data_IF_685962042022
#
_entry.id   IF_685962042022
#
_cell.length_a   1.000
_cell.length_b   1.000
_cell.length_c   1.000
_cell.angle_alpha   90.00
_cell.angle_beta   90.00
_cell.angle_gamma   90.00
#
_symmetry.space_group_name_H-M   'P 1'
#
loop_
_entity.id
_entity.type
_entity.pdbx_description
1 polymer ?
#
# COMPACT_ATOMS: atom_id res chain seq x y z
N UNK A 1 27.06 16.87 -8.39
CA UNK A 1 26.23 15.41 -9.10
C UNK A 1 25.17 15.25 -8.26
N UNK A 2 25.16 14.85 -6.72
CA UNK A 2 23.83 14.44 -5.36
C UNK A 2 22.64 15.59 -5.96
N UNK A 3 22.90 16.62 -6.14
CA UNK A 3 21.56 17.33 -6.56
C UNK A 3 20.46 16.90 -7.96
N UNK A 4 20.91 16.04 -8.71
CA UNK A 4 20.38 15.99 -10.01
C UNK A 4 19.61 14.86 -9.86
N UNK A 5 20.39 13.60 -9.48
CA UNK A 5 19.51 12.18 -9.12
C UNK A 5 17.83 12.40 -8.36
N UNK A 6 18.04 13.23 -7.52
CA UNK A 6 16.60 13.19 -6.61
C UNK A 6 15.84 14.28 -7.55
N UNK A 7 16.10 14.83 -8.32
CA UNK A 7 14.85 15.84 -9.47
C UNK A 7 14.84 14.47 -10.72
N UNK A 8 14.95 13.55 -10.88
CA UNK A 8 14.93 12.57 -11.48
C UNK A 8 13.70 11.27 -11.14
N UNK A 9 13.86 11.02 -9.84
CA UNK A 9 12.95 9.83 -9.48
C UNK A 9 11.71 10.14 -9.46
N UNK A 10 10.94 11.40 -9.03
CA UNK A 10 10.06 12.19 -9.07
C UNK A 10 8.62 12.61 -10.04
N UNK A 11 7.78 11.92 -10.81
CA UNK A 11 7.37 11.86 -11.81
C UNK A 11 6.23 13.12 -11.31
N UNK A 12 5.59 14.13 -11.82
CA UNK A 12 4.93 15.00 -11.78
C UNK A 12 3.55 14.90 -11.08
N UNK A 13 3.22 13.69 -10.40
CA UNK A 13 1.96 13.89 -9.26
C UNK A 13 2.49 14.24 -8.09
N UNK A 14 3.71 13.40 -7.46
CA UNK A 14 4.28 13.72 -6.37
C UNK A 14 4.80 14.70 -5.97
N UNK A 15 5.10 15.70 -6.92
CA UNK A 15 5.33 17.28 -6.04
C UNK A 15 4.43 17.92 -5.35
N UNK A 16 3.24 17.63 -5.66
CA UNK A 16 2.16 18.52 -4.97
C UNK A 16 2.33 17.99 -3.20
N UNK A 17 2.40 16.89 -2.83
CA UNK A 17 2.19 16.25 -1.14
C UNK A 17 3.80 17.14 -0.64
N UNK A 18 4.81 17.00 -1.44
CA UNK A 18 6.26 18.20 -0.39
C UNK A 18 5.57 19.10 -0.41
N UNK A 19 6.62 19.83 0.67
CA UNK A 19 7.25 21.58 0.89
C UNK A 19 7.88 21.91 -0.54
N UNK A 20 7.10 22.49 -0.90
CA UNK A 20 7.75 23.78 -1.99
C UNK A 20 8.63 24.33 -1.62
N UNK A 21 10.00 24.34 -1.28
CA UNK A 21 11.06 24.26 -1.17
C UNK A 21 11.76 25.40 -2.03
N UNK A 22 11.59 25.16 -3.26
CA UNK A 22 12.06 26.28 -4.16
C UNK A 22 11.22 27.42 -4.57
N UNK A 23 10.08 27.40 -4.10
CA UNK A 23 8.85 28.60 -4.12
C UNK A 23 8.90 29.22 -2.93
N UNK A 24 9.41 28.82 -1.48
CA UNK A 24 9.30 29.02 -0.67
C UNK A 24 11.08 30.42 -0.50
N UNK A 25 11.83 29.73 -0.73
CA UNK A 25 13.49 30.24 -1.20
C UNK A 25 13.04 31.53 -2.09
N UNK A 26 12.26 31.63 -3.29
CA UNK A 26 12.01 32.58 -3.93
C UNK A 26 11.54 33.34 -3.62
N UNK A 27 10.21 33.30 -2.38
CA UNK A 27 9.77 34.31 -1.72
C UNK A 27 10.19 35.07 -0.36
N UNK A 28 11.35 34.28 0.06
CA UNK A 28 12.39 34.78 0.34
C UNK A 28 13.12 35.96 0.02
N UNK A 29 13.57 35.72 -1.00
CA UNK A 29 14.24 36.53 -1.86
C UNK A 29 13.62 38.19 -2.16
N UNK A 30 12.18 37.45 -3.01
CA UNK A 30 11.27 38.59 -3.29
C UNK A 30 10.91 39.57 -2.15
N UNK A 31 11.12 39.03 -1.40
CA UNK A 31 10.07 39.91 0.20
C UNK A 31 11.61 40.69 1.00
N UNK A 32 12.96 40.01 0.67
CA UNK A 32 14.20 40.65 0.88
C UNK A 32 14.41 42.44 0.29
N UNK A 33 14.23 41.77 -1.49
CA UNK A 33 14.42 42.71 -2.54
C UNK A 33 13.24 43.65 -2.62
N UNK A 34 12.00 43.70 -1.80
CA UNK A 34 10.58 44.45 -1.55
C UNK A 34 11.39 45.80 -1.15
N UNK A 35 11.04 47.10 -1.41
CA UNK A 35 11.09 48.54 -1.15
C UNK A 35 10.23 48.76 0.36
N UNK A 36 11.05 49.15 1.20
CA UNK A 36 10.40 49.70 2.48
C UNK A 36 9.99 51.15 2.25
N UNK A 37 8.39 51.33 1.99
CA UNK A 37 8.22 52.95 2.26
C UNK A 37 8.46 53.33 3.23
N UNK A 38 9.10 54.27 3.61
CA UNK A 38 9.46 54.76 4.75
C UNK A 38 8.58 55.92 4.66
N UNK A 39 7.65 56.31 5.42
CA UNK A 39 6.13 57.16 5.73
C UNK A 39 7.12 58.69 6.15
N UNK A 40 7.74 59.18 6.05
CA UNK A 40 8.71 60.03 6.37
C UNK A 40 9.91 60.55 5.24
N UNK A 41 9.57 60.98 4.23
CA UNK A 41 10.57 61.70 3.50
C UNK A 41 10.77 62.80 3.45
N UNK A 42 11.77 63.05 4.11
CA UNK A 42 12.47 64.40 4.56
C UNK A 42 13.31 64.94 3.53
N UNK A 43 12.91 65.59 2.81
CA UNK A 43 13.20 66.31 1.51
C UNK A 43 14.85 66.27 1.50
N UNK A 44 16.04 66.48 2.73
CA UNK A 44 17.34 66.41 2.75
C UNK A 44 18.15 65.48 2.62
N UNK A 45 17.58 64.38 2.62
CA UNK A 45 18.60 62.92 3.33
C UNK A 45 18.53 62.04 1.69
N UNK A 46 20.14 61.75 2.13
CA UNK A 46 19.79 60.96 0.67
C UNK A 46 19.26 59.60 0.44
N UNK A 47 19.24 58.70 -0.78
CA UNK A 47 17.86 57.61 -0.54
C UNK A 47 18.76 56.31 0.31
N UNK A 48 18.15 56.37 1.90
CA UNK A 48 18.06 55.25 2.70
C UNK A 48 19.01 54.10 1.84
N UNK A 49 20.10 53.12 1.88
CA UNK A 49 20.28 51.87 1.05
C UNK A 49 18.94 51.43 1.53
N UNK A 50 18.83 49.97 0.71
CA UNK A 50 17.77 49.49 0.93
C UNK A 50 18.19 48.21 2.12
N UNK A 51 17.15 48.52 3.06
CA UNK A 51 17.55 47.36 3.81
C UNK A 51 17.03 46.16 3.92
N UNK A 52 17.49 45.23 2.92
CA UNK A 52 16.98 43.92 2.65
C UNK A 52 16.33 43.69 4.09
N UNK A 53 16.85 43.43 5.13
CA UNK A 53 16.91 42.82 6.43
C UNK A 53 14.97 43.79 6.91
N UNK A 54 15.20 45.13 7.07
CA UNK A 54 13.98 45.46 7.36
C UNK A 54 12.64 45.53 6.34
N UNK A 55 13.26 45.42 5.29
CA UNK A 55 11.81 44.99 4.24
C UNK A 55 11.34 43.15 4.59
N UNK A 56 12.42 42.01 4.50
CA UNK A 56 12.14 40.68 4.70
C UNK A 56 11.21 40.70 6.06
N UNK A 57 11.53 41.49 7.12
CA UNK A 57 10.89 41.85 8.40
C UNK A 57 9.53 42.15 8.42
N UNK A 58 9.61 43.45 7.91
CA UNK A 58 8.53 43.78 7.36
C UNK A 58 7.05 43.02 6.73
N UNK A 59 7.39 42.03 6.37
CA UNK A 59 6.92 40.91 5.49
C UNK A 59 6.87 39.63 5.86
N UNK A 60 7.10 39.59 7.07
CA UNK A 60 7.01 38.69 8.11
C UNK A 60 6.11 37.60 7.69
N UNK A 61 4.58 38.32 8.14
CA UNK A 61 3.22 37.66 7.64
C UNK A 61 3.02 36.99 6.38
N UNK A 62 3.42 37.28 5.27
CA UNK A 62 3.34 36.67 4.18
C UNK A 62 4.05 35.60 3.59
N UNK A 63 5.21 35.74 4.25
CA UNK A 63 6.14 34.07 4.70
C UNK A 63 5.47 33.19 5.09
N UNK A 64 5.35 33.43 6.25
CA UNK A 64 4.44 32.23 7.38
C UNK A 64 3.37 32.06 7.27
N UNK A 65 1.91 32.73 6.48
CA UNK A 65 1.40 32.44 5.83
C UNK A 65 1.05 31.35 4.84
N UNK A 66 2.09 31.25 3.54
CA UNK A 66 2.59 30.75 2.82
C UNK A 66 3.21 29.27 3.45
N UNK A 67 4.03 29.22 4.43
CA UNK A 67 4.91 28.45 5.26
C UNK A 67 3.49 27.48 5.83
N UNK A 68 2.47 28.16 6.32
CA UNK A 68 1.30 27.53 6.76
C UNK A 68 0.49 26.76 5.91
N UNK A 69 0.67 27.15 4.51
CA UNK A 69 -0.33 26.62 3.49
C UNK A 69 0.25 25.25 3.45
N UNK A 70 1.85 25.40 3.12
CA UNK A 70 2.76 24.20 2.84
C UNK A 70 2.57 23.30 3.98
N UNK A 71 2.27 23.80 5.13
CA UNK A 71 2.61 22.60 6.80
C UNK A 71 0.81 22.34 6.50
N UNK A 72 -0.35 22.73 5.96
CA UNK A 72 -1.44 22.08 6.04
C UNK A 72 -1.64 20.90 4.91
N UNK A 73 -0.67 21.45 3.68
CA UNK A 73 -1.23 20.29 2.65
C UNK A 73 -0.42 19.52 2.93
N UNK A 74 1.02 19.50 4.06
CA UNK A 74 1.82 18.06 4.09
C UNK A 74 0.93 17.34 5.40
N UNK A 75 -0.11 17.70 6.28
CA UNK A 75 -0.86 17.26 7.17
C UNK A 75 -2.07 16.83 6.85
N UNK A 76 -2.63 17.27 5.45
CA UNK A 76 -3.51 16.41 5.24
C UNK A 76 -3.32 15.56 4.59
N UNK A 77 -2.18 15.21 3.72
CA UNK A 77 -1.83 14.28 3.21
C UNK A 77 -0.94 13.20 4.15
N UNK A 78 -0.44 13.50 4.89
CA UNK A 78 -0.27 12.57 6.17
C UNK A 78 -1.62 12.15 6.81
N UNK A 79 -2.25 12.63 7.47
CA UNK A 79 -4.00 12.35 7.37
C UNK A 79 -4.41 11.12 6.75
N UNK A 80 -4.61 11.60 5.51
CA UNK A 80 -5.35 10.39 5.08
C UNK A 80 -4.76 9.52 4.84
N UNK A 81 -3.18 9.76 4.77
CA UNK A 81 -2.52 8.13 4.69
C UNK A 81 -2.47 7.61 5.83
N UNK A 82 -2.37 7.83 6.52
CA UNK A 82 -2.08 7.31 8.20
C UNK A 82 -3.69 6.37 8.34
N UNK A 83 -4.38 7.28 8.11
CA UNK A 83 -5.99 6.36 7.95
C UNK A 83 -5.95 5.43 6.90
N UNK A 84 -6.19 5.23 5.50
CA UNK A 84 -5.92 4.45 5.18
C UNK A 84 -5.18 3.25 5.49
N UNK A 85 -3.81 3.62 6.00
CA UNK A 85 -3.44 2.47 6.49
C UNK A 85 -3.60 2.04 7.96
N UNK A 86 -4.04 2.49 9.02
CA UNK A 86 -5.08 2.44 9.90
C UNK A 86 -6.33 1.04 9.92
N UNK A 87 -6.96 1.36 8.15
CA UNK A 87 -7.70 0.61 7.94
C UNK A 87 -7.66 -1.08 7.43
N UNK A 88 -6.23 -0.31 6.96
CA UNK A 88 -5.43 -1.57 6.06
C UNK A 88 -4.95 -2.53 6.97
N UNK A 89 -4.30 -1.73 7.88
CA UNK A 89 -3.76 -2.96 9.22
C UNK A 89 -5.33 -3.56 10.03
N UNK A 90 -5.66 -2.91 10.05
CA UNK A 90 -7.29 -3.32 10.98
C UNK A 90 -7.81 -4.84 9.97
N UNK A 91 -7.99 -4.78 8.63
CA UNK A 91 -8.38 -5.71 8.03
C UNK A 91 -7.21 -6.93 8.04
N UNK A 92 -6.23 -7.01 8.14
CA UNK A 92 -5.07 -7.61 7.85
C UNK A 92 -4.91 -8.36 9.22
N UNK A 93 -5.32 -7.77 10.24
CA UNK A 93 -5.20 -8.32 11.76
C UNK A 93 -6.66 -9.34 11.48
N UNK A 94 -7.77 -8.91 11.39
CA UNK A 94 -9.44 -9.74 11.40
C UNK A 94 -9.00 -10.93 10.54
N UNK A 95 -8.41 -10.94 9.18
CA UNK A 95 -8.10 -11.57 8.62
C UNK A 95 -7.36 -12.99 9.16
N UNK A 96 -6.08 -12.30 9.42
CA UNK A 96 -5.46 -13.07 10.49
C UNK A 96 -6.31 -14.15 11.56
N UNK A 97 -7.08 -13.18 12.69
CA UNK A 97 -8.01 -14.05 13.12
C UNK A 97 -8.82 -15.30 13.00
N UNK A 98 -9.56 -14.58 11.87
CA UNK A 98 -10.35 -15.65 10.64
C UNK A 98 -9.30 -16.56 10.73
N UNK A 99 -8.24 -16.96 10.03
CA UNK A 99 -7.02 -17.63 9.84
C UNK A 99 -6.93 -18.60 11.02
N UNK A 100 -6.66 -18.08 12.34
CA UNK A 100 -6.35 -18.51 13.14
C UNK A 100 -7.73 -19.39 13.94
N UNK A 101 -8.90 -19.19 13.85
CA UNK A 101 -9.45 -19.56 14.28
C UNK A 101 -10.33 -21.08 13.52
N UNK A 102 -9.80 -21.46 12.56
CA UNK A 102 -9.88 -22.37 11.95
C UNK A 102 -8.25 -23.13 12.12
N UNK A 103 -8.39 -23.93 13.13
CA UNK A 103 -6.84 -24.67 13.48
C UNK A 103 -6.47 -25.53 12.24
N UNK A 104 -4.81 -25.34 12.22
CA UNK A 104 -4.27 -25.93 11.01
C UNK A 104 -3.94 -25.27 9.67
N UNK A 105 -3.33 -23.92 10.01
CA UNK A 105 -2.95 -23.05 9.05
C UNK A 105 -1.04 -23.79 8.89
N UNK A 106 -1.07 -24.43 7.57
CA UNK A 106 0.25 -24.63 7.12
C UNK A 106 0.80 -23.41 6.49
N UNK A 107 2.54 -23.71 6.43
CA UNK A 107 2.74 -22.36 5.69
C UNK A 107 2.50 -22.28 3.74
N UNK A 108 1.91 -23.90 3.59
CA UNK A 108 1.44 -23.95 2.27
C UNK A 108 0.28 -23.64 1.89
N UNK A 109 -0.99 -22.93 2.38
CA UNK A 109 -2.36 -22.02 2.92
C UNK A 109 -1.99 -20.90 1.30
N UNK A 110 -2.37 -20.98 0.80
CA UNK A 110 -2.54 -19.78 -0.47
C UNK A 110 -3.07 -18.58 0.55
N UNK A 111 -3.92 -18.72 1.73
CA UNK A 111 -4.43 -17.78 2.29
C UNK A 111 -3.47 -16.99 3.44
N UNK A 112 -2.23 -18.04 3.79
CA UNK A 112 -1.56 -17.47 4.58
C UNK A 112 -0.47 -16.54 4.20
N UNK A 113 0.21 -17.13 2.64
CA UNK A 113 1.06 -16.82 1.91
C UNK A 113 0.64 -14.97 1.66
N UNK A 114 -1.08 -14.89 1.12
CA UNK A 114 -1.55 -13.35 0.58
C UNK A 114 -1.57 -12.67 1.75
N UNK A 115 -1.60 -13.21 2.89
CA UNK A 115 -1.68 -13.00 4.13
C UNK A 115 -0.60 -12.52 5.07
N UNK A 116 0.49 -13.27 4.81
CA UNK A 116 1.97 -12.31 5.23
C UNK A 116 2.88 -11.00 3.76
N UNK A 117 2.66 -11.59 2.21
CA UNK A 117 2.55 -10.55 1.61
C UNK A 117 2.20 -9.39 1.82
N UNK A 118 0.51 -9.34 2.60
CA UNK A 118 -0.10 -7.80 3.05
C UNK A 118 0.37 -7.36 3.89
N UNK A 119 0.88 -8.26 4.98
CA UNK A 119 1.82 -7.32 6.17
C UNK A 119 2.96 -6.79 5.57
N UNK A 120 3.72 -7.42 4.79
CA UNK A 120 5.08 -7.30 4.13
C UNK A 120 5.00 -5.78 3.59
N UNK A 121 4.12 -5.67 2.57
CA UNK A 121 3.57 -4.59 1.82
C UNK A 121 3.15 -3.46 2.35
N UNK A 122 2.35 -4.06 3.61
CA UNK A 122 1.65 -2.49 4.66
C UNK A 122 3.26 -2.46 5.34
N UNK A 123 4.12 -3.09 5.79
CA UNK A 123 5.57 -2.79 6.27
C UNK A 123 5.87 -1.69 5.47
N UNK A 124 6.26 -1.90 4.34
CA UNK A 124 6.74 -0.90 3.08
C UNK A 124 6.73 0.07 2.85
N UNK A 125 4.58 -0.03 2.92
CA UNK A 125 4.25 1.17 3.03
C UNK A 125 3.83 2.83 3.85
N UNK A 126 4.29 1.63 4.92
CA UNK A 126 4.52 2.12 6.57
C UNK A 126 6.09 3.13 6.01
N UNK A 127 7.03 2.43 6.14
CA UNK A 127 8.37 2.91 5.71
C UNK A 127 8.37 4.21 4.81
N UNK A 128 7.58 3.86 3.75
CA UNK A 128 7.20 5.12 2.72
C UNK A 128 6.30 6.32 3.10
N UNK A 129 5.11 6.40 4.52
CA UNK A 129 4.98 7.25 4.93
C UNK A 129 5.98 8.35 6.07
N UNK A 130 6.98 7.20 6.68
CA UNK A 130 8.05 7.49 7.52
C UNK A 130 9.34 8.19 6.85
N UNK A 131 9.67 7.67 5.72
CA UNK A 131 10.33 8.76 4.81
C UNK A 131 9.65 10.16 4.45
N UNK A 132 8.45 10.44 3.62
CA UNK A 132 7.70 11.19 3.51
C UNK A 132 7.86 12.71 5.29
N UNK A 133 7.71 11.88 6.16
CA UNK A 133 7.80 12.95 7.15
C UNK A 133 9.06 13.08 7.39
N UNK A 134 10.09 12.61 7.55
CA UNK A 134 11.36 13.12 7.76
C UNK A 134 12.05 13.95 6.49
N UNK A 135 11.24 13.72 5.49
CA UNK A 135 12.13 14.50 4.42
C UNK A 135 10.92 15.87 4.31
N UNK A 136 10.14 15.42 4.95
CA UNK A 136 9.28 17.17 5.14
C UNK A 136 9.76 18.11 6.35
N UNK A 137 10.16 17.19 7.47
CA UNK A 137 10.58 17.69 8.64
C UNK A 137 11.85 18.51 8.37
N UNK A 138 12.75 17.86 7.67
CA UNK A 138 14.16 18.27 7.33
C UNK A 138 13.68 19.70 6.51
N UNK A 139 12.77 19.87 5.47
CA UNK A 139 12.17 20.82 4.95
C UNK A 139 11.85 22.03 5.72
N UNK A 140 11.10 21.83 6.58
CA UNK A 140 10.81 23.29 7.32
C UNK A 140 11.58 23.49 7.75
N UNK A 141 12.80 22.65 8.74
CA UNK A 141 13.97 22.81 9.59
C UNK A 141 14.65 23.83 8.80
N UNK A 142 14.93 23.71 7.41
CA UNK A 142 15.78 23.97 6.66
C UNK A 142 15.43 25.38 6.02
N UNK A 143 14.14 25.60 5.68
CA UNK A 143 13.40 27.07 5.23
C UNK A 143 13.45 27.85 6.07
N UNK A 144 13.18 27.93 7.58
CA UNK A 144 13.22 28.47 8.80
C UNK A 144 14.85 28.36 9.48
N UNK A 145 15.58 28.06 9.17
CA UNK A 145 17.16 28.42 9.03
C UNK A 145 17.65 29.41 7.95
N UNK A 146 16.73 29.04 7.21
CA UNK A 146 17.06 30.33 5.68
C UNK A 146 16.89 31.75 6.14
N UNK A 147 15.06 31.34 6.68
CA UNK A 147 14.47 32.99 7.32
C UNK A 147 15.56 33.32 8.02
N UNK A 148 15.92 32.57 9.30
CA UNK A 148 16.30 33.35 10.25
C UNK A 148 17.93 33.94 9.86
N UNK A 149 18.83 33.07 9.32
CA UNK A 149 20.11 33.73 8.46
C UNK A 149 19.62 35.16 8.02
N UNK A 150 18.66 35.09 6.71
CA UNK A 150 18.58 35.99 5.79
C UNK A 150 17.88 37.75 6.42
N UNK A 151 16.39 37.07 7.31
CA UNK A 151 16.24 38.30 8.27
C UNK A 151 16.87 38.65 9.73
N UNK A 152 18.19 37.98 10.26
CA UNK A 152 18.45 37.64 11.28
C UNK A 152 18.02 37.76 12.68
N UNK A 153 16.78 36.88 12.28
CA UNK A 153 15.96 36.77 13.80
C UNK A 153 16.15 35.34 14.79
N UNK A 154 15.09 35.03 15.16
CA UNK A 154 15.90 33.30 15.88
C UNK A 154 14.41 33.01 16.41
N UNK A 155 13.44 32.92 14.63
CA UNK A 155 12.07 32.46 14.87
C UNK A 155 12.02 30.90 14.63
N UNK A 156 12.76 30.37 14.31
CA UNK A 156 13.09 29.11 14.07
C UNK A 156 12.59 28.01 15.10
N UNK A 157 12.83 28.26 15.98
CA UNK A 157 12.95 27.36 17.54
C UNK A 157 11.73 27.20 18.32
N UNK A 158 11.21 28.59 18.22
CA UNK A 158 9.63 28.42 18.86
C UNK A 158 8.58 28.41 17.36
N UNK A 159 8.70 29.06 16.12
CA UNK A 159 7.93 27.72 15.16
C UNK A 159 7.93 26.59 14.97
N UNK A 160 9.00 25.44 14.86
CA UNK A 160 8.97 24.72 14.95
C UNK A 160 8.38 23.76 16.10
N UNK A 161 8.61 24.23 17.43
CA UNK A 161 7.96 23.94 18.72
C UNK A 161 6.28 24.32 18.74
N UNK A 162 5.79 25.34 18.13
CA UNK A 162 4.66 25.51 18.17
C UNK A 162 3.67 25.51 17.25
N UNK A 163 4.35 25.35 15.98
CA UNK A 163 3.60 24.91 14.59
C UNK A 163 3.82 24.19 13.99
N UNK A 164 4.78 22.84 13.74
CA UNK A 164 5.58 22.52 12.79
C UNK A 164 5.34 21.03 13.66
N UNK A 165 5.80 20.91 14.99
CA UNK A 165 6.04 19.58 15.85
C UNK A 165 4.67 19.06 16.23
N UNK A 166 3.62 19.78 17.03
CA UNK A 166 2.22 20.16 17.13
C UNK A 166 1.68 18.85 16.58
N UNK A 167 1.95 19.07 14.85
CA UNK A 167 1.19 18.52 14.12
C UNK A 167 1.39 17.22 14.30
N UNK A 168 0.21 16.57 13.64
CA UNK A 168 -0.30 15.06 13.61
C UNK A 168 0.75 14.52 12.90
N UNK A 169 1.34 15.05 11.83
CA UNK A 169 2.39 13.80 10.93
C UNK A 169 3.90 13.51 11.75
N UNK A 170 3.55 14.86 13.01
CA UNK A 170 5.14 14.23 13.48
C UNK A 170 5.00 13.70 15.31
N UNK A 171 3.58 12.76 15.23
CA UNK A 171 3.62 11.82 15.99
C UNK A 171 4.58 10.69 16.06
N UNK A 172 5.15 10.47 16.22
CA UNK A 172 6.26 9.20 16.12
C UNK A 172 5.52 7.95 17.21
N UNK A 173 4.29 8.56 18.02
CA UNK A 173 3.88 6.89 18.50
C UNK A 173 2.80 6.25 17.44
N UNK A 174 2.44 7.05 16.46
CA UNK A 174 1.16 6.54 15.70
C UNK A 174 2.07 5.15 14.75
N UNK A 175 2.97 5.72 14.08
CA UNK A 175 3.54 5.24 13.40
C UNK A 175 4.57 4.03 13.78
N UNK A 176 5.07 4.03 14.98
CA UNK A 176 5.52 2.71 16.15
C UNK A 176 4.39 1.67 16.50
N UNK A 177 3.01 2.32 17.36
CA UNK A 177 2.58 1.44 17.30
C UNK A 177 1.61 0.71 15.92
N UNK A 178 1.87 1.36 15.12
CA UNK A 178 1.54 0.69 13.68
C UNK A 178 2.44 -0.50 12.96
N UNK A 179 3.93 -0.01 13.52
CA UNK A 179 5.14 -0.72 12.68
C UNK A 179 5.02 -2.05 13.92
N UNK A 180 4.99 -1.96 15.39
CA UNK A 180 4.99 -3.16 15.98
C UNK A 180 3.80 -3.53 15.79
N UNK A 181 2.80 -3.59 15.94
CA UNK A 181 1.53 -4.28 15.67
C UNK A 181 1.46 -5.14 14.21
N UNK A 182 2.32 -4.50 13.05
CA UNK A 182 2.51 -5.49 11.75
C UNK A 182 3.49 -6.44 12.09
N UNK A 183 4.61 -6.12 12.74
CA UNK A 183 5.85 -6.90 13.01
C UNK A 183 5.39 -8.49 13.95
N UNK A 184 4.55 -7.59 15.10
CA UNK A 184 4.37 -8.64 15.84
C UNK A 184 3.20 -9.58 15.08
N UNK A 185 2.59 -8.92 14.68
CA UNK A 185 1.28 -10.28 13.44
C UNK A 185 2.07 -10.24 12.64
N UNK A 186 3.49 -10.23 11.84
CA UNK A 186 4.46 -11.78 10.86
C UNK A 186 5.22 -12.14 11.88
N UNK A 187 5.38 -12.09 13.36
CA UNK A 187 6.09 -12.82 14.02
C UNK A 187 5.18 -13.63 14.84
N UNK A 188 3.83 -13.48 15.10
CA UNK A 188 2.88 -14.90 14.96
C UNK A 188 2.55 -15.55 14.40
N UNK A 189 2.14 -14.91 12.84
CA UNK A 189 2.03 -15.73 11.72
C UNK A 189 3.29 -17.08 11.35
N UNK A 190 4.47 -16.25 11.44
CA UNK A 190 5.47 -17.39 11.66
C UNK A 190 5.75 -18.35 12.35
N UNK A 191 5.45 -17.91 13.52
CA UNK A 191 5.43 -19.35 14.74
C UNK A 191 4.42 -19.95 14.82
N UNK A 192 3.38 -19.75 14.55
CA UNK A 192 1.57 -20.46 13.81
C UNK A 192 2.08 -21.72 13.02
N UNK A 193 3.40 -21.22 11.94
CA UNK A 193 3.25 -21.77 10.16
C UNK A 193 4.67 -23.09 10.90
N UNK A 194 5.23 -22.80 11.93
CA UNK A 194 6.29 -23.58 12.74
C UNK A 194 5.71 -24.77 13.47
N UNK A 195 4.46 -24.34 14.32
CA UNK A 195 3.78 -25.46 15.29
C UNK A 195 4.20 -24.74 16.66
N UNK A 196 5.26 -23.54 16.52
CA UNK A 196 5.03 -23.05 18.00
C UNK A 196 4.01 -22.55 18.42
N UNK A 197 2.59 -23.00 19.19
CA UNK A 197 1.75 -22.45 19.93
C UNK A 197 2.55 -21.89 21.09
N UNK A 198 2.94 -20.14 20.90
CA UNK A 198 2.96 -19.24 22.28
C UNK A 198 1.76 -18.67 22.20
N UNK A 199 0.71 -18.97 23.44
CA UNK A 199 -0.28 -18.27 23.37
C UNK A 199 0.08 -17.19 24.52
N UNK A 200 0.31 -15.70 23.27
CA UNK A 200 0.58 -14.26 24.36
C UNK A 200 -1.37 -13.87 24.51
N UNK A 201 -1.82 -14.07 25.70
CA UNK A 201 -2.55 -13.68 26.44
C UNK A 201 -2.94 -12.69 26.37
N UNK A 202 -2.66 -11.67 25.55
CA UNK A 202 -3.52 -10.30 25.71
C UNK A 202 -5.15 -10.34 25.65
N UNK A 203 -5.63 -10.05 26.94
CA UNK A 203 -6.60 -9.65 27.37
C UNK A 203 -8.35 -9.52 26.73
N UNK A 204 -8.81 -10.55 26.80
CA UNK A 204 -10.52 -10.32 26.53
C UNK A 204 -10.97 -9.43 27.30
N UNK A 205 -11.69 -8.65 25.82
CA UNK A 205 -12.84 -7.80 26.22
C UNK A 205 -14.07 -8.62 25.37
N UNK A 206 -15.13 -9.18 25.70
CA UNK A 206 -16.61 -9.35 25.33
C UNK A 206 -16.55 -9.75 23.94
N UNK A 207 -17.04 -11.52 23.79
CA UNK A 207 -18.08 -12.18 23.30
C UNK A 207 -18.94 -11.14 22.75
N UNK A 208 -19.08 -11.14 21.19
CA UNK A 208 -20.42 -11.08 20.81
C UNK A 208 -20.96 -12.23 20.06
N UNK A 209 -21.71 -13.10 20.58
CA UNK A 209 -22.15 -14.88 20.09
C UNK A 209 -22.88 -14.44 18.52
N UNK A 210 -21.79 -14.91 17.43
CA UNK A 210 -22.65 -15.45 16.45
C UNK A 210 -22.28 -16.80 15.91
N UNK A 211 -23.70 -17.31 16.19
CA UNK A 211 -23.75 -18.59 16.06
C UNK A 211 -23.18 -19.25 14.42
N UNK A 212 -21.83 -19.86 14.37
CA UNK A 212 -21.57 -20.74 13.76
C UNK A 212 -20.66 -21.79 13.92
N UNK A 213 -20.57 -22.74 14.80
CA UNK A 213 -19.99 -24.04 15.16
C UNK A 213 -20.52 -24.68 13.88
N UNK A 214 -19.36 -25.01 12.49
CA UNK A 214 -19.35 -26.10 11.45
C UNK A 214 -18.05 -25.14 10.45
N UNK A 215 -16.94 -25.73 10.80
CA UNK A 215 -16.19 -25.56 9.84
C UNK A 215 -14.27 -26.24 9.95
N UNK A 216 -14.44 -27.24 10.13
CA UNK A 216 -13.67 -28.41 10.36
C UNK A 216 -13.64 -29.03 8.89
N UNK A 217 -14.61 -29.61 8.80
CA UNK A 217 -14.60 -30.54 7.26
C UNK A 217 -14.49 -29.80 5.92
N UNK A 218 -14.54 -28.33 5.62
CA UNK A 218 -14.85 -27.21 4.57
C UNK A 218 -13.24 -27.02 4.16
N UNK A 219 -12.72 -26.50 5.58
CA UNK A 219 -11.57 -25.84 5.15
C UNK A 219 -9.97 -26.55 5.04
N UNK A 220 -10.96 -28.08 5.06
CA UNK A 220 -9.68 -29.50 5.11
C UNK A 220 -10.11 -29.90 3.54
N UNK A 221 -11.13 -29.82 3.19
CA UNK A 221 -11.13 -30.20 1.74
C UNK A 221 -11.11 -29.07 0.83
N UNK A 222 -10.75 -27.46 1.19
CA UNK A 222 -10.03 -26.37 0.38
C UNK A 222 -8.32 -26.69 0.26
N UNK A 223 -8.29 -27.06 1.56
CA UNK A 223 -6.72 -27.24 1.44
C UNK A 223 -6.24 -28.80 1.05
N UNK A 224 -6.91 -29.66 1.07
CA UNK A 224 -6.41 -31.00 0.25
C UNK A 224 -7.01 -30.80 -1.02
N UNK A 225 -7.69 -29.64 -1.72
CA UNK A 225 -7.85 -29.53 -3.50
C UNK A 225 -6.53 -28.81 -3.54
N UNK A 226 -6.38 -27.95 -3.12
CA UNK A 226 -4.81 -26.85 -3.12
C UNK A 226 -3.40 -27.99 -3.43
N UNK A 227 -3.18 -28.54 -1.94
CA UNK A 227 -2.17 -29.40 -2.31
C UNK A 227 -2.28 -30.47 -3.59
N UNK A 228 -3.27 -30.96 -3.49
CA UNK A 228 -3.45 -31.99 -4.72
C UNK A 228 -2.55 -31.57 -5.95
N UNK A 229 -3.67 -30.33 -6.07
CA UNK A 229 -2.99 -28.86 -7.47
C UNK A 229 -1.06 -28.62 -7.14
N UNK A 230 -0.41 -28.46 -6.27
CA UNK A 230 0.15 -27.96 -6.19
C UNK A 230 1.45 -29.13 -6.23
N UNK A 231 1.02 -30.72 -5.98
CA UNK A 231 1.90 -31.83 -5.62
C UNK A 231 1.64 -32.26 -7.46
N UNK A 232 0.90 -32.03 -7.91
CA UNK A 232 0.97 -32.17 -9.60
C UNK A 232 0.31 -33.65 -10.01
N UNK A 233 -0.12 -33.81 -8.85
CA UNK A 233 -0.54 -35.60 -9.24
C UNK A 233 -2.06 -35.05 -10.11
N UNK A 234 -2.14 -35.29 -11.18
CA UNK A 234 -3.34 -35.09 -12.26
C UNK A 234 -4.52 -36.46 -12.02
N UNK A 235 -4.08 -37.29 -11.53
CA UNK A 235 -5.34 -38.25 -11.46
C UNK A 235 -5.75 -38.38 -10.18
N UNK A 236 -5.52 -37.94 -8.78
CA UNK A 236 -5.99 -37.40 -7.62
C UNK A 236 -6.83 -35.95 -7.68
N UNK A 237 -6.11 -35.01 -8.41
CA UNK A 237 -7.06 -33.87 -8.79
C UNK A 237 -8.22 -33.84 -9.60
N UNK A 238 -7.92 -35.03 -10.63
CA UNK A 238 -9.41 -35.26 -11.41
C UNK A 238 -10.72 -35.71 -10.73
N UNK A 239 -9.58 -36.86 -10.10
CA UNK A 239 -10.76 -38.09 -9.01
C UNK A 239 -11.25 -37.36 -8.16
N UNK A 240 -10.53 -36.50 -7.26
CA UNK A 240 -11.33 -35.58 -6.14
C UNK A 240 -11.93 -34.25 -6.81
N UNK A 241 -11.66 -33.79 -7.98
CA UNK A 241 -12.79 -32.80 -8.83
C UNK A 241 -14.17 -33.49 -8.82
N UNK A 242 -14.11 -34.25 -9.44
CA UNK A 242 -15.35 -35.58 -9.53
C UNK A 242 -16.25 -35.87 -8.37
N UNK A 243 -15.48 -36.46 -7.62
CA UNK A 243 -15.98 -36.41 -6.06
C UNK A 243 -16.96 -35.35 -5.34
N UNK A 244 -15.98 -33.77 -5.42
CA UNK A 244 -16.86 -32.99 -5.17
C UNK A 244 -18.16 -31.89 -5.82
N UNK A 245 -17.99 -32.50 -7.23
CA UNK A 245 -19.11 -32.30 -8.48
C UNK A 245 -20.31 -33.05 -7.88
N UNK A 246 -20.38 -34.50 -7.41
CA UNK A 246 -21.12 -35.51 -7.21
C UNK A 246 -21.77 -34.90 -6.11
N UNK A 247 -20.79 -34.43 -5.11
CA UNK A 247 -21.62 -33.60 -3.45
C UNK A 247 -22.69 -32.80 -4.08
N UNK A 248 -21.42 -31.80 -4.61
CA UNK A 248 -22.41 -30.79 -4.93
C UNK A 248 -24.35 -30.68 -5.40
N UNK A 249 -24.34 -31.86 -6.21
CA UNK A 249 -25.27 -31.33 -6.69
C UNK A 249 -26.82 -32.66 -5.73
N UNK A 250 -26.06 -32.70 -4.59
CA UNK A 250 -26.97 -33.43 -3.75
C UNK A 250 -27.81 -32.75 -2.26
N UNK A 251 -26.66 -31.66 -2.01
CA UNK A 251 -27.22 -30.54 -0.82
C UNK A 251 -27.41 -29.25 -1.17
N UNK A 252 -28.85 -28.54 -1.39
CA UNK A 252 -28.61 -27.21 -1.64
C UNK A 252 -28.64 -26.35 -0.57
N UNK A 253 -27.96 -26.46 0.27
CA UNK A 253 -28.30 -25.26 1.54
C UNK A 253 -27.08 -25.46 2.44
N UNK A 254 -25.99 -24.16 2.23
CA UNK A 254 -25.60 -24.11 3.10
C UNK A 254 -23.83 -23.89 2.54
N UNK A 255 -23.41 -24.80 1.73
CA UNK A 255 -22.18 -24.97 0.98
C UNK A 255 -21.32 -23.92 0.48
N UNK A 256 -20.71 -23.63 0.50
CA UNK A 256 -19.90 -22.59 -0.71
C UNK A 256 -20.05 -23.47 -2.16
N UNK A 257 -20.19 -22.65 -3.01
CA UNK A 257 -20.37 -23.42 -4.35
C UNK A 257 -19.37 -23.58 -5.29
N UNK A 258 -19.18 -24.70 -5.58
CA UNK A 258 -17.70 -25.69 -5.98
C UNK A 258 -17.37 -24.82 -6.98
N UNK A 259 -17.93 -23.73 -7.61
CA UNK A 259 -17.46 -22.89 -8.54
C UNK A 259 -16.40 -21.88 -7.68
N UNK A 260 -17.00 -20.94 -6.52
CA UNK A 260 -15.91 -19.85 -5.55
C UNK A 260 -14.62 -21.18 -5.21
N UNK A 261 -14.99 -22.20 -4.57
CA UNK A 261 -14.20 -22.94 -4.37
C UNK A 261 -12.92 -23.48 -4.96
N UNK A 262 -13.07 -24.02 -6.89
CA UNK A 262 -12.53 -24.13 -7.68
C UNK A 262 -11.45 -23.25 -8.09
N UNK A 263 -12.28 -22.07 -7.94
CA UNK A 263 -11.78 -20.35 -8.53
C UNK A 263 -10.64 -20.21 -7.54
N UNK A 264 -11.40 -20.16 -5.94
CA UNK A 264 -10.30 -19.93 -5.38
C UNK A 264 -8.57 -20.89 -5.20
N UNK A 265 -8.71 -21.91 -5.42
CA UNK A 265 -7.87 -22.97 -5.54
C UNK A 265 -7.13 -22.55 -6.36
N UNK A 266 -7.84 -22.38 -7.81
CA UNK A 266 -6.67 -21.92 -8.95
C UNK A 266 -5.93 -20.80 -9.05
N UNK A 267 -6.62 -19.30 -8.05
CA UNK A 267 -5.87 -18.25 -7.64
C UNK A 267 -4.90 -18.81 -6.80
N UNK A 268 -4.85 -19.44 -5.61
CA UNK A 268 -3.63 -19.68 -5.06
C UNK A 268 -2.55 -21.27 -5.83
N UNK A 269 -2.92 -21.59 -6.50
CA UNK A 269 -2.17 -22.54 -7.05
C UNK A 269 -1.53 -21.66 -8.50
N UNK A 270 -1.58 -20.31 -8.73
CA UNK A 270 -0.76 -19.61 -9.90
C UNK A 270 0.73 -19.97 -9.63
N UNK A 271 0.97 -19.49 -7.74
CA UNK A 271 2.18 -19.28 -7.37
C UNK A 271 2.82 -20.59 -7.45
N UNK A 272 2.51 -21.86 -7.33
CA UNK A 272 3.33 -23.06 -6.95
C UNK A 272 2.65 -24.11 -7.82
N UNK A 273 1.39 -23.91 -8.35
CA UNK A 273 1.60 -25.69 -8.81
C UNK A 273 1.78 -25.61 -10.63
N UNK A 274 2.01 -26.55 -10.94
CA UNK A 274 2.29 -27.27 -12.23
C UNK A 274 1.41 -26.77 -13.18
N UNK A 275 1.57 -26.26 -14.42
CA UNK A 275 1.11 -25.67 -15.82
C UNK A 275 -0.50 -26.53 -15.58
N UNK A 276 0.20 -28.10 -16.08
CA UNK A 276 -0.89 -29.53 -15.92
C UNK A 276 -2.30 -28.77 -15.50
N UNK A 277 -1.47 -28.68 -13.91
CA UNK A 277 -2.71 -28.79 -13.08
C UNK A 277 -3.70 -27.65 -12.97
N UNK A 278 -3.08 -26.61 -13.75
CA UNK A 278 -3.85 -24.83 -13.81
C UNK A 278 -4.73 -25.68 -14.84
N UNK A 279 -4.47 -25.99 -16.27
CA UNK A 279 -5.16 -26.42 -17.08
C UNK A 279 -6.21 -27.62 -16.40
N UNK A 280 -5.81 -28.47 -15.75
CA UNK A 280 -6.89 -29.42 -15.42
C UNK A 280 -8.15 -28.69 -14.48
N UNK A 281 -7.69 -27.39 -14.17
CA UNK A 281 -8.63 -27.03 -13.13
C UNK A 281 -9.20 -26.46 -14.05
N UNK A 282 -8.51 -25.69 -15.00
CA UNK A 282 -9.79 -24.65 -16.20
C UNK A 282 -10.53 -25.74 -16.92
N UNK A 283 -9.99 -26.66 -17.51
CA UNK A 283 -10.54 -27.90 -17.81
C UNK A 283 -12.37 -27.97 -17.19
N UNK A 284 -12.30 -27.71 -16.10
CA UNK A 284 -13.59 -27.79 -15.18
C UNK A 284 -14.90 -27.06 -15.33
N UNK A 285 -14.75 -25.54 -16.31
CA UNK A 285 -15.62 -24.97 -16.69
C UNK A 285 -15.52 -24.25 -15.24
N UNK A 286 -15.20 -23.98 -14.20
CA UNK A 286 -16.22 -23.97 -12.90
C UNK A 286 -15.06 -22.76 -12.76
N UNK A 287 -13.88 -22.26 -13.40
CA UNK A 287 -12.71 -21.51 -12.84
C UNK A 287 -13.55 -19.80 -13.43
N UNK A 288 -13.82 -18.90 -12.52
CA UNK A 288 -13.74 -17.53 -12.60
C UNK A 288 -12.97 -16.80 -12.82
N UNK A 289 -12.41 -16.64 -13.72
CA UNK A 289 -10.99 -15.96 -14.17
C UNK A 289 -11.02 -14.64 -13.64
N UNK A 290 -12.60 -13.62 -13.86
CA UNK A 290 -12.73 -12.42 -13.64
C UNK A 290 -12.63 -12.24 -12.04
N UNK A 291 -12.54 -13.59 -11.15
CA UNK A 291 -12.58 -13.20 -9.66
C UNK A 291 -11.18 -12.41 -9.07
N UNK A 292 -10.88 -12.04 -8.31
CA UNK A 292 -9.96 -11.22 -7.33
C UNK A 292 -9.81 -12.16 -5.67
N UNK A 293 -8.81 -11.96 -5.11
CA UNK A 293 -8.27 -12.52 -4.21
C UNK A 293 -9.06 -11.48 -3.09
N UNK A 294 -9.47 -12.40 -1.90
CA UNK A 294 -9.78 -11.00 -0.67
C UNK A 294 -9.29 -10.62 0.09
N UNK A 295 -8.05 -10.40 -0.13
CA UNK A 295 -6.96 -10.03 0.69
C UNK A 295 -6.42 -8.91 0.51
N UNK A 296 -6.03 -8.92 -0.89
CA UNK A 296 -5.19 -7.93 -2.19
C UNK A 296 -5.99 -7.57 -3.36
N UNK A 297 -6.96 -8.10 -3.18
CA UNK A 297 -7.91 -7.85 -4.80
C UNK A 297 -7.03 -8.00 -5.99
N UNK A 298 -6.32 -8.89 -5.79
CA UNK A 298 -5.75 -9.79 -7.07
C UNK A 298 -6.20 -10.46 -8.14
N UNK A 299 -6.85 -10.02 -9.15
CA UNK A 299 -7.18 -11.07 -10.17
C UNK A 299 -5.61 -12.32 -11.45
N UNK A 300 -6.38 -12.95 -11.75
CA UNK A 300 -5.48 -13.80 -12.41
C UNK A 300 -4.10 -13.51 -12.47
N UNK A 301 -4.07 -12.23 -13.65
CA UNK A 301 -3.44 -11.15 -14.49
C UNK A 301 -2.18 -10.21 -13.29
N UNK A 302 -2.61 -10.27 -11.78
CA UNK A 302 -2.02 -9.28 -11.09
C UNK A 302 -1.10 -11.23 -10.46
N UNK A 303 -1.94 -12.56 -10.07
CA UNK A 303 -0.71 -13.32 -9.80
C UNK A 303 0.14 -14.08 -10.78
N UNK A 304 -0.24 -14.15 -12.25
CA UNK A 304 0.32 -14.50 -12.87
C UNK A 304 1.84 -13.11 -13.21
N UNK A 305 1.66 -12.17 -13.04
CA UNK A 305 2.64 -11.03 -13.18
C UNK A 305 3.87 -10.84 -11.85
N UNK A 306 3.07 -11.58 -10.63
CA UNK A 306 3.89 -11.86 -9.46
C UNK A 306 5.06 -13.10 -9.68
N UNK A 307 4.33 -13.88 -9.95
CA UNK A 307 4.95 -15.48 -9.79
C UNK A 307 5.81 -15.57 -11.11
N UNK A 308 5.29 -15.32 -12.47
CA UNK A 308 5.84 -14.98 -13.71
C UNK A 308 5.66 -16.24 -14.83
N UNK A 309 4.10 -16.32 -14.14
CA UNK A 309 3.48 -17.56 -14.87
C UNK A 309 2.70 -16.93 -16.31
N UNK A 310 3.49 -17.28 -17.17
CA UNK A 310 3.35 -16.96 -18.88
C UNK A 310 2.16 -17.59 -19.37
N UNK A 311 1.39 -18.74 -18.54
CA UNK A 311 0.50 -19.51 -18.94
C UNK A 311 -0.76 -18.93 -18.59
N UNK A 312 -0.62 -18.46 -16.81
CA UNK A 312 -1.91 -18.18 -16.93
C UNK A 312 -1.75 -16.61 -17.14
N UNK A 313 -1.10 -16.01 -17.35
CA UNK A 313 -1.06 -14.70 -18.55
C UNK A 313 -2.13 -14.68 -19.42
N UNK A 314 -1.33 -15.72 -20.30
CA UNK A 314 -2.25 -15.80 -21.98
C UNK A 314 -3.91 -16.27 -21.75
N UNK A 315 -4.17 -16.97 -20.57
CA UNK A 315 -5.39 -17.27 -20.44
C UNK A 315 -6.37 -16.42 -19.98
N UNK A 316 -5.77 -15.35 -18.91
CA UNK A 316 -6.39 -14.15 -18.58
C UNK A 316 -6.41 -13.18 -19.61
N UNK A 317 -5.70 -12.83 -20.25
CA UNK A 317 -5.93 -11.81 -21.63
C UNK A 317 -7.17 -12.59 -22.55
N UNK A 318 -6.64 -13.68 -23.13
CA UNK A 318 -7.91 -13.95 -24.13
C UNK A 318 -8.67 -14.35 -23.23
N UNK A 319 -9.31 -14.50 -21.83
CA UNK A 319 -10.58 -14.50 -21.22
C UNK A 319 -10.95 -13.31 -21.29
N UNK A 320 -10.44 -12.14 -21.61
CA UNK A 320 -10.48 -10.86 -21.41
C UNK A 320 -10.67 -10.40 -19.69
N UNK A 321 -10.00 -10.45 -19.35
CA UNK A 321 -9.81 -9.99 -17.67
C UNK A 321 -9.35 -8.55 -17.95
N UNK A 322 -9.45 -7.93 -17.17
CA UNK A 322 -9.18 -6.31 -17.37
C UNK A 322 -7.76 -6.28 -16.80
N UNK A 323 -7.17 -5.81 -17.48
CA UNK A 323 -5.59 -5.25 -17.65
C UNK A 323 -5.62 -4.07 -16.48
N UNK A 324 -6.36 -3.15 -16.60
CA UNK A 324 -5.84 -1.93 -15.77
C UNK A 324 -6.99 -1.73 -14.35
N UNK A 325 -7.07 -2.90 -13.84
CA UNK A 325 -7.96 -3.48 -12.52
C UNK A 325 -6.78 -3.21 -11.91
N UNK A 326 -7.21 -2.76 -10.82
CA UNK A 326 -6.20 -2.18 -9.70
C UNK A 326 -6.16 -2.91 -8.72
N UNK A 327 -5.29 -3.33 -7.44
CA UNK A 327 -5.46 -4.17 -6.71
C UNK A 327 -5.63 -3.29 -5.44
N UNK A 328 -5.97 -3.98 -3.86
CA UNK A 328 -5.63 -2.19 -3.08
C UNK A 328 -4.55 -1.41 -2.70
N UNK A 329 -3.37 -1.64 -3.39
CA UNK A 329 -2.48 -0.99 -3.50
C UNK A 329 -2.42 0.47 -4.58
N UNK A 330 -3.30 0.40 -5.35
CA UNK A 330 -3.87 1.05 -6.40
C UNK A 330 -2.59 0.50 -7.74
N UNK A 331 -2.19 -0.44 -7.81
CA UNK A 331 -1.31 -1.19 -8.88
C UNK A 331 -2.07 -2.07 -9.42
N UNK A 332 -1.69 -1.98 -10.94
CA UNK A 332 -2.28 -2.89 -12.00
C UNK A 332 -0.93 -3.90 -12.64
N UNK A 333 -1.61 -4.98 -12.89
CA UNK A 333 -0.76 -6.11 -13.32
C UNK A 333 1.16 -5.38 -13.86
N UNK A 334 0.60 -4.26 -14.84
CA UNK A 334 1.98 -4.16 -15.59
C UNK A 334 3.26 -3.45 -14.76
N UNK A 335 2.58 -3.08 -13.23
CA UNK A 335 3.19 -2.55 -12.10
C UNK A 335 4.43 -3.59 -11.77
N UNK A 336 3.89 -5.02 -11.92
CA UNK A 336 4.54 -6.24 -11.00
C UNK A 336 5.07 -6.82 -11.94
N UNK A 337 4.98 -6.77 -13.26
CA UNK A 337 5.86 -7.24 -14.83
C UNK A 337 6.73 -6.64 -14.47
N UNK A 338 6.87 -4.98 -14.27
CA UNK A 338 7.79 -4.13 -13.97
C UNK A 338 8.80 -4.17 -13.04
N UNK A 339 8.02 -4.16 -11.76
CA UNK A 339 9.10 -4.35 -10.44
C UNK A 339 9.89 -5.60 -10.50
N UNK A 340 9.44 -6.96 -11.24
CA UNK A 340 9.90 -8.08 -11.40
C UNK A 340 10.99 -8.04 -12.75
N UNK A 341 10.79 -6.93 -13.53
CA UNK A 341 11.69 -6.84 -15.04
C UNK A 341 11.35 -8.24 -15.84
N UNK A 342 10.02 -8.26 -16.13
CA UNK A 342 9.31 -9.44 -16.81
C UNK A 342 9.16 -8.80 -18.14
N UNK A 343 10.19 -8.68 -19.16
CA UNK A 343 9.68 -7.99 -20.43
C UNK A 343 8.97 -8.60 -21.52
N UNK A 344 8.42 -10.01 -21.43
CA UNK A 344 7.66 -10.89 -22.25
C UNK A 344 5.85 -10.14 -21.88
N UNK A 345 5.82 -10.57 -20.73
CA UNK A 345 4.70 -10.37 -19.92
C UNK A 345 4.03 -8.63 -20.14
N UNK A 346 5.14 -7.56 -19.56
CA UNK A 346 4.90 -6.35 -19.60
C UNK A 346 3.99 -6.28 -21.26
N UNK A 347 5.20 -6.48 -22.45
CA UNK A 347 5.00 -6.65 -23.99
C UNK A 347 3.29 -6.88 -23.90
N UNK A 348 3.17 -8.36 -23.76
CA UNK A 348 1.73 -8.67 -23.69
C UNK A 348 0.56 -8.15 -22.77
N UNK A 349 0.93 -7.50 -21.88
CA UNK A 349 0.12 -6.57 -21.33
C UNK A 349 -0.06 -5.19 -21.93
N UNK A 350 0.78 -4.36 -22.56
CA UNK A 350 0.17 -3.72 -23.28
C UNK A 350 -0.08 -4.05 -24.74
N UNK A 351 0.39 -4.99 -25.38
CA UNK A 351 -0.62 -5.38 -26.14
C UNK A 351 -2.18 -5.58 -25.93
N UNK A 352 -2.63 -6.06 -25.11
CA UNK A 352 -4.03 -5.84 -24.53
C UNK A 352 -4.57 -4.76 -23.77
N UNK A 353 -3.70 -3.94 -23.17
CA UNK A 353 -4.13 -2.45 -22.84
C UNK A 353 -4.57 -1.94 -24.68
N UNK A 354 -3.89 -2.22 -25.66
CA UNK A 354 -4.27 -1.02 -27.13
C UNK A 354 -5.00 -1.85 -27.41
N UNK A 355 -5.30 -3.40 -27.38
CA UNK A 355 -7.00 -3.96 -27.89
C UNK A 355 -7.90 -3.24 -27.08
N UNK A 356 -9.00 -2.12 -28.02
CA UNK A 356 -10.21 -1.80 -27.60
C UNK A 356 -11.16 -3.20 -27.16
N UNK A 357 -12.16 -2.32 -26.03
CA UNK A 357 -12.75 -3.77 -25.98
C UNK A 357 -13.49 -3.85 -27.62
N UNK A 358 -13.93 -5.79 -27.80
CA UNK A 358 -15.10 -5.58 -28.93
C UNK A 358 -16.06 -5.39 -28.02
N UNK A 359 -16.74 -4.45 -28.79
CA UNK A 359 -18.31 -4.20 -28.44
C UNK A 359 -19.41 -5.34 -28.74
#
# INVERSE_FOLDING_TARGET
>A
MHTLYWQAVLTSRQEIRFVNYKALKKLIKKLAATPVLSAQADPYHPPVPLDAQAALQANKAKFFFQLERELEKVNVFYLQKEAELKIRLKTLIDKKRVLRSRQGTSRRSAKFTTLEEGFQQFANDLNKLQQFIEINGTAFSKILKKWDKTSKSKTKELYLSRAVEVQPFFNATVISELSDQATTSLQELGAWADGDHVPFEGRTEHIVSSQHLLGTAESDADTLLLDTAITGNLESLRDLLIRMQATSNSTPSMDIPLMERVTRTFLAAIHEAPQASLEVLLETGLVDIQSEDDINERNCLHQATIYGNSFVLSVGLSGGVAVNRTDVYGRVPLHYASMHGRLDMLNALLEGMNQKPQQ
#
